data_IF_589419741510
#
_entry.id   IF_589419741510
#
_cell.length_a   1.000
_cell.length_b   1.000
_cell.length_c   1.000
_cell.angle_alpha   90.00
_cell.angle_beta   90.00
_cell.angle_gamma   90.00
#
_symmetry.space_group_name_H-M   'P 1'
#
loop_
_entity.id
_entity.type
_entity.pdbx_description
1 polymer ?
#
# COMPACT_ATOMS: atom_id res chain seq x y z
N UNK A 1 24.95 11.82 38.21
CA UNK A 1 23.65 12.18 36.70
C UNK A 1 23.34 13.10 37.32
N UNK A 2 22.99 14.48 36.75
CA UNK A 2 22.09 15.49 37.27
C UNK A 2 20.81 15.40 36.20
N UNK A 3 20.09 15.65 36.86
CA UNK A 3 18.92 15.44 35.89
C UNK A 3 18.54 16.62 35.30
N UNK A 4 18.54 16.70 33.66
CA UNK A 4 18.32 17.31 32.85
C UNK A 4 16.56 17.93 33.56
N UNK A 5 16.60 19.48 34.33
CA UNK A 5 15.70 19.66 34.55
C UNK A 5 14.61 20.73 33.51
N UNK A 6 14.09 20.02 32.21
CA UNK A 6 13.66 20.59 31.00
C UNK A 6 12.09 21.19 32.00
N UNK A 7 12.22 22.82 32.28
CA UNK A 7 11.17 23.55 32.32
C UNK A 7 10.14 23.10 31.20
N UNK A 8 9.03 22.84 31.93
CA UNK A 8 7.61 22.85 30.83
C UNK A 8 7.53 24.35 30.62
N UNK A 9 7.27 24.31 28.92
CA UNK A 9 7.43 25.50 28.69
C UNK A 9 5.69 26.15 28.88
N UNK A 10 5.76 26.91 29.64
CA UNK A 10 3.83 26.94 29.91
C UNK A 10 3.25 27.48 28.78
N UNK A 11 2.14 26.29 28.47
CA UNK A 11 1.52 26.67 26.82
C UNK A 11 0.66 27.71 27.47
N UNK A 12 -0.25 28.65 26.52
CA UNK A 12 -0.92 30.04 26.37
C UNK A 12 -1.98 29.17 26.70
N UNK A 13 -3.01 30.00 27.48
CA UNK A 13 -4.65 29.79 26.97
C UNK A 13 -5.17 29.34 26.09
N UNK A 14 -4.62 30.06 25.23
CA UNK A 14 -5.75 29.95 23.62
C UNK A 14 -4.84 28.49 23.47
N UNK A 15 -3.31 27.92 23.16
CA UNK A 15 -3.10 26.79 23.05
C UNK A 15 -3.96 25.77 23.56
N UNK A 16 -3.96 26.11 24.66
CA UNK A 16 -4.87 24.96 25.54
C UNK A 16 -6.59 24.93 24.40
N UNK A 17 -6.87 25.97 24.53
CA UNK A 17 -8.45 26.03 23.85
C UNK A 17 -8.40 25.28 22.61
N UNK A 18 -6.98 25.81 21.75
CA UNK A 18 -7.18 25.28 20.35
C UNK A 18 -6.69 23.49 20.62
N UNK A 19 -6.07 23.31 21.20
CA UNK A 19 -5.52 21.90 21.26
C UNK A 19 -6.79 21.27 21.80
N UNK A 20 -7.74 21.51 22.60
CA UNK A 20 -9.01 20.96 23.16
C UNK A 20 -9.88 20.41 22.06
N UNK A 21 -10.21 21.76 21.14
CA UNK A 21 -10.74 21.72 20.30
C UNK A 21 -10.52 20.89 19.48
N UNK A 22 -9.40 20.87 19.02
CA UNK A 22 -8.85 19.48 17.76
C UNK A 22 -8.86 18.45 18.56
N UNK A 23 -8.99 17.90 19.40
CA UNK A 23 -9.10 16.36 20.58
C UNK A 23 -10.70 16.39 19.84
N UNK A 24 -11.72 17.47 20.00
CA UNK A 24 -12.74 16.61 20.07
C UNK A 24 -13.23 17.08 18.75
N UNK A 25 -12.56 17.75 17.19
CA UNK A 25 -12.78 17.69 16.21
C UNK A 25 -12.42 15.84 15.38
N UNK A 26 -10.54 15.92 15.88
CA UNK A 26 -10.41 14.12 15.62
C UNK A 26 -10.85 13.09 16.50
N UNK A 27 -12.07 13.21 17.70
CA UNK A 27 -12.72 12.23 18.05
C UNK A 27 -13.85 11.83 17.49
N UNK A 28 -14.36 12.96 16.33
CA UNK A 28 -15.63 12.80 15.77
C UNK A 28 -15.65 12.67 14.17
N UNK A 29 -14.01 12.84 13.79
CA UNK A 29 -13.91 12.17 12.49
C UNK A 29 -13.48 11.12 12.51
N UNK A 30 -14.58 10.35 10.92
CA UNK A 30 -14.85 8.87 10.69
C UNK A 30 -13.79 8.14 10.62
N UNK A 31 -12.62 8.53 10.05
CA UNK A 31 -11.19 8.52 9.18
C UNK A 31 -10.64 7.84 10.59
N UNK A 32 -10.39 8.94 11.32
CA UNK A 32 -9.58 8.97 12.79
C UNK A 32 -9.93 7.72 13.60
N UNK A 33 -11.42 7.59 13.64
CA UNK A 33 -12.27 6.30 14.40
C UNK A 33 -11.84 5.27 13.77
N UNK A 34 -11.86 5.18 12.31
CA UNK A 34 -11.38 4.05 11.62
C UNK A 34 -9.63 3.31 11.96
N UNK A 35 -8.77 4.14 11.90
CA UNK A 35 -8.02 4.24 12.35
C UNK A 35 -7.75 3.76 13.65
N UNK A 36 -8.28 4.32 14.41
CA UNK A 36 -8.20 3.41 16.24
C UNK A 36 -8.34 2.61 16.29
N UNK A 37 -9.63 1.52 15.35
CA UNK A 37 -9.99 0.57 15.28
C UNK A 37 -8.91 0.01 14.80
N UNK A 38 -8.80 0.22 13.27
CA UNK A 38 -7.63 -0.91 12.14
C UNK A 38 -6.51 -1.50 13.30
N UNK A 39 -5.75 -0.03 13.98
CA UNK A 39 -4.79 -0.21 14.61
C UNK A 39 -4.32 -0.32 15.75
N UNK A 40 -5.70 -0.78 16.56
CA UNK A 40 -6.02 -0.90 17.71
C UNK A 40 -5.32 0.34 18.82
N UNK A 41 -5.18 1.23 18.19
CA UNK A 41 -4.69 2.66 19.23
C UNK A 41 -5.24 2.93 20.01
N UNK A 42 -4.75 3.42 21.69
CA UNK A 42 -5.21 3.38 22.51
C UNK A 42 -5.72 5.09 21.98
N UNK A 43 -6.77 5.39 23.03
CA UNK A 43 -7.63 7.00 23.13
C UNK A 43 -6.84 7.56 23.87
N UNK A 44 -5.57 7.58 24.58
CA UNK A 44 -4.57 8.54 25.29
C UNK A 44 -3.17 9.24 24.24
N UNK A 45 -3.69 8.58 22.99
CA UNK A 45 -2.69 9.28 21.97
C UNK A 45 -3.60 10.72 21.49
N UNK A 46 -5.42 10.58 21.54
CA UNK A 46 -6.26 12.01 21.42
C UNK A 46 -5.21 13.04 22.47
N UNK A 47 -4.74 12.94 23.57
CA UNK A 47 -4.43 13.58 24.33
C UNK A 47 -3.19 13.72 24.33
N UNK A 48 -1.95 12.75 24.16
CA UNK A 48 -1.10 13.11 23.93
C UNK A 48 -0.25 13.53 22.72
N UNK A 49 -0.96 12.86 21.81
CA UNK A 49 -0.48 13.48 20.03
C UNK A 49 -1.23 13.68 19.53
N UNK A 50 -1.78 14.74 19.88
CA UNK A 50 -3.48 15.44 18.86
C UNK A 50 -2.73 16.07 17.48
N UNK A 51 -1.49 16.77 17.32
CA UNK A 51 -1.39 17.27 16.60
C UNK A 51 -0.31 16.63 15.82
N UNK A 52 -0.18 15.21 15.92
CA UNK A 52 0.56 14.18 15.27
C UNK A 52 -0.81 13.13 14.31
N UNK A 53 -1.67 12.87 14.94
CA UNK A 53 -3.15 12.65 14.15
C UNK A 53 -3.83 13.81 13.09
N UNK A 54 -3.82 14.64 13.78
CA UNK A 54 -4.35 15.98 13.13
C UNK A 54 -3.56 15.46 11.23
N UNK A 55 -1.52 16.07 11.47
CA UNK A 55 -0.45 15.85 10.71
C UNK A 55 -1.09 15.02 9.87
N UNK A 56 -1.29 13.51 10.26
CA UNK A 56 -1.87 12.03 9.44
C UNK A 56 -2.81 12.39 8.67
N UNK A 57 -4.37 12.99 9.43
CA UNK A 57 -5.45 12.76 8.81
C UNK A 57 -5.06 13.46 7.76
N UNK A 58 -4.64 14.79 7.28
CA UNK A 58 -3.93 15.82 6.48
C UNK A 58 -2.95 15.19 5.23
N UNK A 59 -2.36 14.03 5.81
CA UNK A 59 -1.56 13.39 5.00
C UNK A 59 -1.88 12.17 3.92
N UNK A 60 -2.87 11.70 5.05
CA UNK A 60 -3.79 10.91 4.13
C UNK A 60 -5.16 11.06 3.45
N UNK A 61 -5.42 12.31 2.99
CA UNK A 61 -6.17 12.71 2.92
C UNK A 61 -6.89 12.66 1.14
N UNK A 62 -5.17 12.69 0.43
CA UNK A 62 -5.26 12.05 -0.91
C UNK A 62 -5.54 10.21 -1.08
N UNK A 63 -6.35 9.94 -0.05
CA UNK A 63 -6.10 8.42 -0.37
C UNK A 63 -7.52 7.75 0.08
N UNK A 64 -8.36 8.62 0.61
CA UNK A 64 -9.78 8.88 1.12
C UNK A 64 -10.56 8.74 -1.02
N UNK A 65 -9.71 8.96 -1.77
CA UNK A 65 -10.74 8.99 -3.42
C UNK A 65 -9.36 8.59 -4.34
N UNK A 66 -8.90 7.40 -3.51
CA UNK A 66 -7.92 7.10 -4.71
C UNK A 66 -8.25 6.13 -5.66
N UNK A 67 -8.31 5.84 -6.61
CA UNK A 67 -8.76 5.20 -7.94
C UNK A 67 -7.69 4.35 -8.29
N UNK A 68 -6.52 4.28 -8.28
CA UNK A 68 -5.13 3.42 -8.67
C UNK A 68 -3.93 4.09 -8.43
N UNK A 69 -3.01 3.23 -8.91
CA UNK A 69 -1.33 3.59 -8.61
C UNK A 69 -1.23 4.79 -9.35
N UNK A 70 -1.40 5.10 -10.87
CA UNK A 70 -1.30 5.73 -11.57
C UNK A 70 -1.47 7.03 -11.53
N UNK A 71 -2.73 7.73 -10.72
CA UNK A 71 -3.60 8.77 -10.26
C UNK A 71 -2.79 9.13 -8.68
N UNK A 72 -2.32 7.84 -8.05
CA UNK A 72 -1.59 8.10 -6.55
C UNK A 72 -1.11 9.99 -6.66
N UNK A 73 -1.55 10.16 -5.51
CA UNK A 73 -0.92 11.74 -5.57
C UNK A 73 -0.08 11.77 -3.73
N UNK A 74 0.56 10.47 -3.42
CA UNK A 74 1.28 10.32 -2.08
C UNK A 74 2.97 10.58 -2.70
N UNK A 75 3.79 11.12 -1.42
CA UNK A 75 4.53 11.10 -1.66
C UNK A 75 5.47 10.41 -2.21
N UNK A 76 5.21 8.48 -1.66
CA UNK A 76 5.68 7.58 -2.04
C UNK A 76 4.45 6.91 -2.37
N UNK A 77 4.44 6.81 -3.91
CA UNK A 77 3.79 6.06 -4.99
C UNK A 77 3.39 4.59 -4.45
N UNK A 78 1.86 4.16 -4.11
CA UNK A 78 1.94 3.24 -3.70
C UNK A 78 1.56 2.97 -2.18
N UNK A 79 2.31 3.99 -1.33
CA UNK A 79 2.27 3.75 0.41
C UNK A 79 2.01 5.32 0.81
N UNK A 80 1.02 4.76 1.99
CA UNK A 80 0.95 6.15 2.82
C UNK A 80 1.15 6.02 3.99
N UNK A 81 1.32 7.14 4.81
CA UNK A 81 1.46 7.19 6.36
C UNK A 81 1.00 6.66 7.09
N UNK A 82 1.22 5.11 8.00
CA UNK A 82 -0.20 5.29 8.68
C UNK A 82 0.79 5.60 10.39
N UNK A 83 -0.36 5.03 11.18
CA UNK A 83 0.15 5.33 12.78
C UNK A 83 0.10 3.42 13.47
N UNK A 84 1.34 3.81 14.05
CA UNK A 84 1.30 2.52 15.37
C UNK A 84 1.64 2.42 16.69
N UNK A 85 1.23 1.82 17.43
CA UNK A 85 1.58 1.66 18.65
C UNK A 85 2.54 0.58 19.28
N UNK A 86 4.17 1.01 19.04
CA UNK A 86 4.76 0.13 19.16
C UNK A 86 5.56 0.60 20.48
N UNK A 87 5.13 0.90 21.54
CA UNK A 87 5.40 1.80 22.72
C UNK A 87 4.96 3.29 23.21
N UNK A 88 4.88 4.06 21.74
CA UNK A 88 5.01 5.23 21.44
C UNK A 88 4.38 5.12 20.07
N UNK A 89 3.76 6.14 19.55
CA UNK A 89 3.11 6.71 18.45
C UNK A 89 4.30 7.15 17.43
N UNK A 90 4.13 5.87 16.75
CA UNK A 90 5.12 6.23 15.46
C UNK A 90 4.39 6.28 14.02
N UNK A 91 5.06 6.47 13.07
CA UNK A 91 5.04 6.56 11.77
C UNK A 91 5.43 5.75 10.95
N UNK A 92 4.58 4.87 9.87
CA UNK A 92 4.70 3.66 9.43
C UNK A 92 4.45 3.80 8.24
N UNK A 93 5.47 3.22 6.98
CA UNK A 93 5.00 3.39 5.41
C UNK A 93 4.34 2.23 5.50
N UNK A 94 2.87 2.19 5.19
CA UNK A 94 2.25 1.14 4.73
C UNK A 94 1.34 1.29 3.21
N UNK A 95 1.79 -0.32 2.58
CA UNK A 95 1.61 -0.46 1.08
C UNK A 95 -0.29 -0.31 1.31
N UNK A 96 -1.18 0.50 0.44
CA UNK A 96 -2.51 0.78 -0.11
C UNK A 96 -2.93 -0.77 -0.62
N UNK A 97 -3.93 -1.02 -0.51
CA UNK A 97 -5.23 -2.24 -1.62
C UNK A 97 -4.52 -2.27 -3.01
N UNK A 98 -4.29 -0.95 -3.83
CA UNK A 98 -3.40 -1.05 -4.60
C UNK A 98 -2.06 -1.45 -5.20
N UNK A 99 -0.92 -1.30 -4.27
CA UNK A 99 0.25 -1.41 -4.28
C UNK A 99 0.12 -2.78 -3.33
N UNK A 100 -0.55 -3.42 -2.69
CA UNK A 100 -0.52 -4.76 -1.50
C UNK A 100 -1.19 -5.79 -3.41
N UNK A 101 -1.82 -5.22 -3.99
CA UNK A 101 -1.97 -6.45 -5.17
C UNK A 101 -1.04 -5.94 -6.15
N UNK A 102 -0.83 -5.49 -6.71
CA UNK A 102 0.35 -5.19 -7.39
C UNK A 102 1.64 -5.89 -6.77
N UNK A 103 2.21 -5.76 -5.77
CA UNK A 103 2.82 -6.70 -5.27
C UNK A 103 3.04 -7.78 -4.92
N UNK A 104 1.79 -7.99 -4.78
CA UNK A 104 1.06 -9.61 -4.90
C UNK A 104 1.27 -10.32 -6.50
N UNK A 105 0.73 -9.45 -7.23
CA UNK A 105 1.03 -9.98 -8.85
C UNK A 105 2.65 -10.21 -9.44
N UNK A 106 3.29 -9.73 -8.77
CA UNK A 106 4.84 -9.09 -8.87
C UNK A 106 5.96 -9.73 -8.12
N UNK A 107 5.22 -10.73 -6.97
CA UNK A 107 5.99 -11.12 -5.87
C UNK A 107 6.73 -12.78 -6.33
N UNK A 108 6.51 -13.17 -7.63
CA UNK A 108 7.35 -14.39 -8.83
C UNK A 108 8.79 -13.52 -9.27
N UNK A 109 8.56 -12.38 -9.84
CA UNK A 109 10.03 -11.42 -10.25
C UNK A 109 11.07 -11.92 -8.84
N UNK A 110 11.06 -12.02 -7.63
CA UNK A 110 11.88 -12.24 -6.13
C UNK A 110 12.55 -13.31 -6.56
N UNK A 111 12.32 -14.36 -7.14
CA UNK A 111 12.46 -15.54 -7.22
C UNK A 111 13.36 -15.76 -8.66
N UNK A 112 13.64 -15.04 -9.52
CA UNK A 112 14.85 -14.17 -10.56
C UNK A 112 15.80 -13.44 -9.89
N UNK A 113 17.16 -14.12 -10.34
CA UNK A 113 18.30 -14.22 -9.59
C UNK A 113 18.71 -13.16 -10.70
N UNK A 114 18.21 -12.70 -12.57
CA UNK A 114 18.77 -11.73 -12.96
C UNK A 114 17.47 -12.11 -13.68
N UNK A 115 16.90 -10.26 -13.90
CA UNK A 115 15.60 -10.37 -14.94
C UNK A 115 15.92 -9.15 -15.64
N UNK A 116 15.70 -9.64 -17.23
CA UNK A 116 15.70 -7.98 -17.98
C UNK A 116 14.55 -8.37 -18.76
N UNK A 117 13.39 -8.54 -18.23
CA UNK A 117 11.97 -8.46 -18.74
C UNK A 117 11.73 -7.05 -18.65
N UNK A 118 11.02 -6.15 -19.44
CA UNK A 118 10.19 -5.22 -19.31
C UNK A 118 9.35 -5.21 -17.81
N UNK A 119 8.64 -4.05 -17.53
CA UNK A 119 7.91 -3.74 -16.88
C UNK A 119 6.56 -4.03 -17.42
N UNK A 120 6.14 -4.04 -18.45
CA UNK A 120 4.73 -4.89 -19.06
C UNK A 120 4.59 -5.78 -19.05
N UNK A 121 5.59 -6.52 -19.00
CA UNK A 121 5.70 -7.94 -19.02
C UNK A 121 5.46 -8.56 -17.69
N UNK A 122 5.87 -7.84 -16.02
CA UNK A 122 5.83 -8.15 -14.89
C UNK A 122 4.54 -8.76 -14.57
N UNK A 123 3.44 -8.93 -15.09
CA UNK A 123 2.05 -9.04 -14.70
C UNK A 123 1.49 -10.31 -15.67
N UNK A 124 1.94 -10.65 -16.92
CA UNK A 124 1.53 -11.48 -17.80
C UNK A 124 1.60 -12.81 -17.06
N UNK A 125 -0.07 -13.26 -17.18
CA UNK A 125 -0.07 -14.84 -16.79
C UNK A 125 -1.56 -15.24 -17.72
N UNK A 126 -1.52 -16.56 -17.76
CA UNK A 126 -2.25 -17.10 -18.66
C UNK A 126 -4.34 -16.83 -18.38
N UNK A 127 -4.32 -16.59 -17.31
CA UNK A 127 -5.92 -16.19 -16.78
C UNK A 127 -6.01 -15.23 -17.67
N UNK A 128 -5.09 -13.76 -18.23
CA UNK A 128 -5.32 -12.68 -18.49
C UNK A 128 -5.18 -12.65 -20.48
N UNK A 129 -4.75 -13.96 -20.68
CA UNK A 129 -5.23 -14.51 -21.97
C UNK A 129 -6.48 -14.24 -22.52
N UNK A 130 -6.71 -13.79 -24.05
CA UNK A 130 -8.73 -13.73 -24.16
C UNK A 130 -8.48 -14.54 -25.38
N UNK A 131 -9.32 -16.10 -25.00
CA UNK A 131 -8.95 -17.23 -25.82
C UNK A 131 -10.35 -17.46 -27.01
N UNK A 132 -11.09 -16.10 -26.90
CA UNK A 132 -12.72 -15.88 -27.67
C UNK A 132 -12.55 -15.76 -28.54
N UNK A 133 -11.32 -15.35 -29.43
CA UNK A 133 -11.63 -15.05 -30.89
C UNK A 133 -10.03 -15.51 -31.42
N UNK A 134 -9.31 -16.54 -30.50
CA UNK A 134 -7.80 -17.38 -31.11
C UNK A 134 -8.17 -18.19 -31.76
N UNK A 135 -6.80 -18.33 -33.32
CA UNK A 135 -7.02 -19.97 -33.86
C UNK A 135 -7.40 -21.06 -33.32
N UNK A 136 -7.67 -22.32 -33.38
CA UNK A 136 -7.54 -23.69 -33.48
C UNK A 136 -6.22 -23.83 -32.90
N UNK A 137 -5.21 -23.41 -34.03
CA UNK A 137 -3.58 -23.83 -33.07
C UNK A 137 -3.36 -22.88 -32.34
N UNK A 138 -3.25 -21.47 -32.24
CA UNK A 138 -3.02 -20.91 -30.49
C UNK A 138 -3.87 -21.49 -29.49
N UNK A 139 -4.89 -22.23 -29.67
CA UNK A 139 -5.55 -22.92 -28.51
C UNK A 139 -5.02 -24.23 -28.06
N UNK A 140 -4.29 -24.99 -28.74
CA UNK A 140 -3.84 -25.91 -28.78
C UNK A 140 -2.40 -25.66 -28.26
N UNK A 141 -1.73 -24.48 -28.28
CA UNK A 141 -0.10 -24.25 -28.11
C UNK A 141 -0.43 -23.93 -26.62
N UNK A 142 -1.89 -23.20 -26.48
CA UNK A 142 -2.22 -22.79 -24.90
C UNK A 142 -2.36 -23.37 -24.17
N UNK A 143 -2.92 -24.90 -24.44
CA UNK A 143 -3.23 -25.55 -23.44
C UNK A 143 -2.04 -26.96 -23.20
N UNK A 144 -1.26 -26.80 -24.56
CA UNK A 144 0.42 -27.81 -23.97
C UNK A 144 1.17 -26.91 -22.89
N UNK A 145 1.19 -25.22 -23.21
CA UNK A 145 1.81 -24.07 -22.01
C UNK A 145 1.30 -24.86 -20.54
N UNK A 146 0.40 -24.96 -20.72
CA UNK A 146 -0.80 -25.18 -19.30
C UNK A 146 -0.33 -26.22 -19.11
N UNK A 147 -0.33 -27.24 -19.63
CA UNK A 147 -0.50 -28.62 -19.27
C UNK A 147 1.35 -28.76 -18.69
N UNK A 148 2.36 -28.68 -19.66
CA UNK A 148 3.41 -28.48 -19.11
C UNK A 148 4.06 -28.17 -17.65
N UNK A 149 3.28 -26.35 -17.56
CA UNK A 149 3.51 -25.71 -16.05
C UNK A 149 2.83 -26.86 -15.06
N UNK A 150 1.51 -27.32 -15.27
CA UNK A 150 1.20 -28.12 -14.57
C UNK A 150 1.74 -29.60 -13.98
N UNK A 151 2.37 -29.87 -15.23
CA UNK A 151 3.21 -31.46 -14.96
C UNK A 151 4.90 -30.71 -15.02
N UNK A 152 5.29 -29.41 -14.51
CA UNK A 152 7.22 -29.13 -14.24
C UNK A 152 7.65 -29.36 -15.62
N UNK A 153 7.64 -29.39 -16.70
CA UNK A 153 7.92 -29.56 -17.84
C UNK A 153 8.09 -28.07 -18.46
N UNK A 154 9.45 -28.66 -19.11
CA UNK A 154 9.80 -27.62 -20.56
C UNK A 154 9.45 -27.86 -21.69
N UNK A 155 9.72 -26.57 -22.47
CA UNK A 155 8.83 -26.68 -23.28
C UNK A 155 9.64 -26.01 -24.83
N UNK A 156 9.75 -25.76 -25.94
CA UNK A 156 10.15 -25.08 -27.30
C UNK A 156 8.54 -24.53 -27.89
N UNK A 157 8.58 -22.82 -28.35
CA UNK A 157 7.71 -22.63 -28.49
C UNK A 157 8.46 -22.10 -30.11
N UNK A 158 7.65 -22.38 -31.29
CA UNK A 158 8.44 -21.65 -32.57
C UNK A 158 7.08 -21.34 -33.69
N UNK A 159 7.80 -19.99 -34.06
CA UNK A 159 6.45 -19.77 -34.94
C UNK A 159 7.42 -18.71 -35.66
N UNK A 160 6.70 -18.15 -36.49
CA UNK A 160 6.77 -16.77 -37.44
C UNK A 160 7.41 -15.16 -36.49
N UNK A 161 7.75 -14.59 -36.94
CA UNK A 161 8.14 -13.47 -36.06
C UNK A 161 7.42 -12.69 -35.24
N UNK A 162 6.92 -12.49 -34.04
CA UNK A 162 5.89 -11.96 -33.76
C UNK A 162 4.60 -12.90 -32.73
N UNK A 163 4.80 -14.17 -33.50
CA UNK A 163 3.98 -14.95 -33.12
C UNK A 163 3.56 -15.19 -31.81
N UNK A 164 4.37 -14.51 -30.65
CA UNK A 164 4.40 -15.06 -28.97
C UNK A 164 4.49 -13.75 -28.13
#
# INVERSE_FOLDING_TARGET
>A
MEALNIKEIPMTDEQKQETQSLQNELRKDPVVVELFQRNKLDERYLKTSPWKIRAWRKSYEPCLHCTGLNQCKQRVKGYYDDLEDNGILQTIQTPCKFQQAYMNETAHLEKFSVNDMPSNMYTVSFAKINLLKETEEYLLVWEACRSANIHNQGLYLHGTMGSG
#
